data_IF_808166977299
#
_entry.id   IF_808166977299
#
_cell.length_a   1.000
_cell.length_b   1.000
_cell.length_c   1.000
_cell.angle_alpha   90.00
_cell.angle_beta   90.00
_cell.angle_gamma   90.00
#
_symmetry.space_group_name_H-M   'P 1'
#
loop_
_entity.id
_entity.type
_entity.pdbx_description
1 polymer ?
#
# COMPACT_ATOMS: atom_id res chain seq x y z
N UNK A 1 0.89 -19.84 14.39
CA UNK A 1 1.62 -18.08 13.39
C UNK A 1 1.41 -19.02 12.39
N UNK A 2 1.39 -18.27 10.95
CA UNK A 2 1.22 -18.91 9.42
C UNK A 2 2.44 -17.93 8.91
N UNK A 3 2.79 -18.30 7.66
CA UNK A 3 3.39 -17.67 6.76
C UNK A 3 2.04 -17.02 5.62
N UNK A 4 2.17 -15.77 5.74
CA UNK A 4 1.13 -14.90 5.39
C UNK A 4 -0.08 -14.07 6.21
N UNK A 5 -1.05 -14.11 5.47
CA UNK A 5 -2.76 -14.20 6.05
C UNK A 5 -3.37 -15.03 6.76
N UNK A 6 -4.01 -15.22 7.47
CA UNK A 6 -5.21 -16.35 7.52
C UNK A 6 -6.66 -15.84 6.30
N UNK A 7 -6.66 -16.69 5.56
CA UNK A 7 -7.87 -16.09 4.58
C UNK A 7 -9.23 -16.04 5.18
N UNK A 8 -9.93 -15.07 4.48
CA UNK A 8 -11.59 -15.08 5.09
C UNK A 8 -12.32 -16.15 4.59
N UNK A 9 -13.34 -16.58 4.52
CA UNK A 9 -14.54 -17.60 3.72
C UNK A 9 -14.41 -16.61 2.53
N UNK A 10 -14.47 -17.75 1.69
CA UNK A 10 -14.07 -17.10 0.47
C UNK A 10 -15.52 -16.83 -0.11
N UNK A 11 -17.03 -17.34 0.71
CA UNK A 11 -18.06 -16.94 0.41
C UNK A 11 -18.84 -15.99 1.10
N UNK A 12 -17.55 -15.47 2.16
CA UNK A 12 -18.11 -14.02 2.73
C UNK A 12 -17.37 -12.64 2.38
N UNK A 13 -16.43 -13.11 0.56
CA UNK A 13 -15.61 -11.96 0.44
C UNK A 13 -16.43 -11.07 -0.61
N UNK A 14 -16.21 -9.93 -0.68
CA UNK A 14 -16.77 -8.47 -1.10
C UNK A 14 -16.16 -8.10 -2.70
N UNK A 15 -15.89 -7.41 -2.80
CA UNK A 15 -15.54 -6.22 -3.42
C UNK A 15 -14.75 -5.67 -3.25
N UNK A 16 -14.81 -4.96 -2.19
CA UNK A 16 -14.39 -4.04 -0.91
C UNK A 16 -12.87 -4.76 -0.98
N UNK A 17 -12.97 -6.25 -0.30
CA UNK A 17 -11.49 -6.51 0.28
C UNK A 17 -11.07 -6.67 -1.27
N UNK A 18 -11.11 -6.34 -2.18
CA UNK A 18 -10.42 -6.27 -3.57
C UNK A 18 -9.87 -4.84 -3.77
N UNK A 19 -10.60 -4.00 -3.47
CA UNK A 19 -10.31 -2.27 -4.27
C UNK A 19 -9.87 -1.60 -2.38
N UNK A 20 -9.06 -0.76 -3.41
CA UNK A 20 -8.50 0.79 -2.68
C UNK A 20 -8.61 1.84 -3.45
N UNK A 21 -8.75 2.88 -2.63
CA UNK A 21 -9.59 3.92 -3.36
C UNK A 21 -8.39 5.31 -2.32
N UNK A 22 -8.00 6.87 -3.53
CA UNK A 22 -6.87 7.18 -2.70
C UNK A 22 -6.21 7.29 -3.45
N UNK A 23 -5.39 6.39 -4.06
CA UNK A 23 -3.93 6.64 -5.45
C UNK A 23 -4.78 7.87 -6.11
N UNK A 24 -5.70 7.94 -6.32
CA UNK A 24 -6.12 9.14 -7.44
C UNK A 24 -5.38 10.50 -6.41
N UNK A 25 -5.36 11.06 -5.49
CA UNK A 25 -4.91 12.14 -4.78
C UNK A 25 -3.87 11.73 -4.35
N UNK A 26 -3.07 13.27 -4.32
CA UNK A 26 -1.82 12.92 -4.05
C UNK A 26 -1.65 13.24 -2.36
N UNK A 27 -0.43 12.67 -1.92
CA UNK A 27 -0.13 12.84 -0.86
C UNK A 27 0.56 13.65 0.28
N UNK A 28 0.49 13.82 1.10
CA UNK A 28 0.77 15.41 1.75
C UNK A 28 2.41 15.39 2.21
N UNK A 29 3.32 16.29 1.48
CA UNK A 29 4.46 16.25 1.14
C UNK A 29 5.36 17.27 2.18
N UNK A 30 3.87 17.95 2.85
CA UNK A 30 4.83 19.44 3.55
C UNK A 30 5.06 18.64 5.43
N UNK A 31 6.54 17.84 5.28
CA UNK A 31 7.06 17.04 6.14
C UNK A 31 8.50 17.45 5.85
N UNK A 32 9.36 16.85 7.01
CA UNK A 32 11.03 17.39 6.42
C UNK A 32 11.79 16.72 5.21
N UNK A 33 11.11 15.19 4.70
CA UNK A 33 12.01 14.43 3.68
C UNK A 33 11.13 14.92 2.00
N UNK A 34 9.75 16.22 2.74
CA UNK A 34 9.08 16.84 1.12
C UNK A 34 8.64 15.30 0.25
N UNK A 35 8.61 14.25 1.08
CA UNK A 35 7.90 13.12 0.41
C UNK A 35 7.22 12.26 0.77
N UNK A 36 6.22 11.82 0.29
CA UNK A 36 4.92 10.91 0.94
C UNK A 36 4.45 9.55 0.14
N UNK A 37 4.51 8.50 1.00
CA UNK A 37 4.71 6.80 0.21
C UNK A 37 3.17 6.34 1.12
N UNK A 38 2.41 6.11 0.05
CA UNK A 38 1.14 5.69 -0.05
C UNK A 38 1.40 4.26 -0.20
N UNK A 39 1.53 3.37 0.75
CA UNK A 39 1.26 2.20 0.20
C UNK A 39 0.33 1.00 0.33
N UNK A 40 -0.09 0.11 -0.76
CA UNK A 40 -1.14 -0.45 -0.89
C UNK A 40 -0.50 -2.04 -0.70
N UNK A 41 -0.55 -2.80 0.56
CA UNK A 41 -0.45 -4.05 0.20
C UNK A 41 -1.79 -5.08 1.25
N UNK A 42 -0.86 -6.00 1.26
CA UNK A 42 -2.46 -7.17 1.79
C UNK A 42 -2.85 -6.30 3.32
N UNK A 43 -2.17 -5.24 4.23
CA UNK A 43 -2.75 -4.35 4.72
C UNK A 43 -3.59 -3.78 4.34
N UNK A 44 -3.50 -3.18 3.63
CA UNK A 44 -4.95 -1.99 2.72
C UNK A 44 -5.65 -2.83 2.11
N UNK A 45 -5.67 -3.77 1.25
CA UNK A 45 -6.37 -4.82 0.17
C UNK A 45 -6.06 -6.23 0.96
N UNK A 46 -6.74 -6.75 1.61
CA UNK A 46 -7.02 -8.56 1.96
C UNK A 46 -6.56 -9.27 0.74
N UNK A 47 -7.74 -9.25 0.12
CA UNK A 47 -7.72 -9.69 -1.53
C UNK A 47 -6.41 -10.03 -1.79
N UNK A 48 -5.18 -9.33 -2.25
CA UNK A 48 -3.83 -9.08 -2.26
C UNK A 48 -3.59 -10.76 -2.08
N UNK A 49 -3.93 -11.24 -0.32
CA UNK A 49 -3.07 -12.05 -0.24
C UNK A 49 -3.00 -13.39 -0.82
N UNK A 50 -1.86 -14.22 -0.71
CA UNK A 50 -1.87 -15.25 -1.88
C UNK A 50 -1.16 -14.55 -2.90
N UNK A 51 -1.29 -13.30 -3.94
CA UNK A 51 -1.59 -12.89 -5.36
C UNK A 51 0.33 -12.82 -5.62
N UNK A 52 1.04 -12.44 -4.49
CA UNK A 52 2.53 -11.93 -4.97
C UNK A 52 2.62 -10.54 -5.41
N UNK A 53 1.60 -9.55 -4.98
CA UNK A 53 1.93 -8.34 -5.65
C UNK A 53 1.42 -7.48 -4.56
N UNK A 54 1.70 -5.90 -4.64
CA UNK A 54 1.87 -5.12 -3.35
C UNK A 54 2.14 -3.89 -4.59
N UNK A 55 1.45 -2.42 -4.28
CA UNK A 55 1.70 -1.15 -4.88
C UNK A 55 2.65 -0.28 -3.98
N UNK A 56 3.08 0.51 -4.27
CA UNK A 56 3.03 1.78 -3.60
C UNK A 56 3.17 3.27 -4.73
N UNK A 57 2.45 4.58 -3.99
CA UNK A 57 2.34 5.69 -4.91
C UNK A 57 3.63 6.33 -4.01
N UNK A 58 4.16 7.27 -4.80
CA UNK A 58 5.16 8.58 -4.02
C UNK A 58 5.40 9.61 -4.54
N UNK A 59 4.75 10.57 -3.55
CA UNK A 59 4.73 11.65 -4.12
C UNK A 59 5.97 12.60 -3.62
N UNK A 60 6.41 13.55 -4.77
CA UNK A 60 7.46 14.23 -3.67
C UNK A 60 6.79 16.02 -4.16
N UNK A 61 7.79 16.74 -3.29
CA UNK A 61 7.66 18.25 -3.50
C UNK A 61 9.10 18.62 -4.40
N UNK A 62 9.15 19.60 -4.60
CA UNK A 62 10.20 20.37 -5.08
C UNK A 62 11.32 19.81 -3.80
N UNK A 63 12.71 19.38 -4.36
CA UNK A 63 13.69 18.77 -3.79
C UNK A 63 13.41 17.39 -2.91
N UNK A 64 11.97 17.05 -3.12
CA UNK A 64 11.63 15.79 -1.96
C UNK A 64 12.47 14.54 -1.97
N UNK A 65 12.63 13.88 -0.64
CA UNK A 65 13.34 12.92 -0.77
C UNK A 65 12.70 11.48 -0.74
N UNK A 66 12.48 10.37 -1.08
CA UNK A 66 12.40 8.87 -0.31
C UNK A 66 13.66 8.52 -0.41
N UNK A 67 14.64 8.91 1.00
CA UNK A 67 15.76 7.92 1.58
C UNK A 67 16.37 6.93 0.76
N UNK A 68 17.82 6.90 0.53
CA UNK A 68 18.29 5.50 0.47
C UNK A 68 17.27 4.31 1.22
N UNK A 69 17.00 3.28 0.79
CA UNK A 69 15.70 2.12 1.50
C UNK A 69 16.16 0.91 0.59
N UNK A 70 15.76 -0.17 1.26
CA UNK A 70 15.59 -1.75 0.65
C UNK A 70 14.30 -2.39 0.73
N UNK A 71 14.03 -2.73 -0.09
CA UNK A 71 12.90 -3.87 0.23
C UNK A 71 13.34 -5.65 0.16
N UNK A 72 13.48 -6.08 1.24
CA UNK A 72 14.13 -7.41 1.68
C UNK A 72 13.01 -8.47 1.05
#
# INVERSE_FOLDING_TARGET
VVNGKVCKNPMMAKPEDFFFSGLDKPGNTSNPLGSMVTAVNVQNISGLNTLGISLARIDFAPWGLNPPHIHP
#
